data_IF_050931484835
#
_entry.id   IF_050931484835
#
_cell.length_a   1.000
_cell.length_b   1.000
_cell.length_c   1.000
_cell.angle_alpha   90.00
_cell.angle_beta   90.00
_cell.angle_gamma   90.00
#
_symmetry.space_group_name_H-M   'P 1'
#
loop_
_entity.id
_entity.type
_entity.pdbx_description
1 polymer ?
#
# COMPACT_ATOMS: atom_id res chain seq x y z
N UNK A 1 20.65 26.28 -64.36
CA UNK A 1 19.94 26.16 -63.26
C UNK A 1 19.75 24.93 -62.51
N UNK A 2 20.35 24.45 -61.97
CA UNK A 2 19.93 23.16 -61.04
C UNK A 2 19.17 23.12 -60.10
N UNK A 3 18.05 22.64 -59.76
CA UNK A 3 17.17 22.43 -58.73
C UNK A 3 17.54 20.88 -57.96
N UNK A 4 17.78 21.49 -57.03
CA UNK A 4 18.08 20.22 -56.43
C UNK A 4 16.89 19.94 -55.00
N UNK A 5 16.26 18.77 -55.40
CA UNK A 5 15.42 18.08 -54.66
C UNK A 5 15.46 17.93 -53.02
N UNK A 6 15.22 18.48 -52.04
CA UNK A 6 15.48 18.01 -50.67
C UNK A 6 14.13 16.81 -49.89
N UNK A 7 14.66 15.51 -50.27
CA UNK A 7 13.93 14.67 -49.74
C UNK A 7 13.38 14.52 -47.93
N UNK A 8 12.44 14.46 -47.48
CA UNK A 8 12.34 14.51 -46.43
C UNK A 8 11.40 13.10 -45.82
N UNK A 9 13.14 12.62 -45.35
CA UNK A 9 12.98 11.13 -44.59
C UNK A 9 12.13 11.55 -42.95
N UNK A 10 10.79 10.91 -43.17
CA UNK A 10 10.19 10.90 -42.29
C UNK A 10 10.01 9.50 -41.31
N UNK A 11 10.78 9.54 -39.91
CA UNK A 11 10.88 8.58 -39.15
C UNK A 11 9.77 8.59 -38.49
N UNK A 12 8.83 7.59 -38.79
CA UNK A 12 7.94 7.35 -37.39
C UNK A 12 8.45 6.18 -37.24
N UNK A 13 9.52 6.44 -35.57
CA UNK A 13 9.85 6.02 -34.58
C UNK A 13 8.32 5.34 -33.84
N UNK A 14 8.09 3.88 -33.58
CA UNK A 14 7.27 3.62 -33.00
C UNK A 14 7.84 3.56 -31.42
N UNK A 15 6.93 3.90 -30.21
CA UNK A 15 7.37 4.06 -28.91
C UNK A 15 7.38 2.91 -28.12
N UNK A 16 6.35 2.04 -29.00
CA UNK A 16 6.77 0.60 -28.34
C UNK A 16 6.91 -0.73 -28.66
N UNK A 17 7.93 -0.51 -29.37
CA UNK A 17 9.32 -1.93 -29.94
C UNK A 17 10.10 -1.68 -28.67
N UNK A 18 10.44 -0.40 -28.09
CA UNK A 18 11.80 -0.40 -27.33
C UNK A 18 11.38 -0.10 -26.04
N UNK A 19 10.59 -0.43 -25.59
CA UNK A 19 9.77 -0.64 -24.20
C UNK A 19 9.35 -2.11 -24.25
N UNK A 20 9.39 -2.62 -25.12
CA UNK A 20 8.73 -4.11 -24.84
C UNK A 20 10.14 -4.93 -25.46
N UNK A 21 11.12 -4.67 -25.79
CA UNK A 21 12.66 -5.16 -25.86
C UNK A 21 13.50 -4.94 -24.74
N UNK A 22 13.00 -3.73 -24.36
CA UNK A 22 13.72 -3.04 -22.55
C UNK A 22 13.10 -4.26 -21.65
N UNK A 23 11.82 -4.49 -21.35
CA UNK A 23 10.58 -5.50 -20.49
C UNK A 23 11.62 -6.79 -20.83
N UNK A 24 11.87 -7.10 -21.78
CA UNK A 24 12.35 -8.71 -22.31
C UNK A 24 13.69 -8.85 -21.76
N UNK A 25 14.37 -7.73 -21.62
CA UNK A 25 15.82 -7.98 -21.39
C UNK A 25 16.23 -7.47 -20.22
N UNK A 26 15.21 -7.48 -19.30
CA UNK A 26 15.53 -6.68 -17.15
C UNK A 26 14.45 -8.28 -17.06
N UNK A 27 13.62 -9.38 -17.54
CA UNK A 27 13.35 -10.77 -17.07
C UNK A 27 14.33 -11.35 -17.54
N UNK A 28 15.20 -11.53 -17.71
CA UNK A 28 16.38 -12.68 -18.61
C UNK A 28 17.08 -13.02 -17.56
N UNK A 29 17.62 -11.75 -16.48
CA UNK A 29 18.49 -12.11 -15.60
C UNK A 29 17.87 -11.90 -13.89
N UNK A 30 16.03 -12.33 -13.93
CA UNK A 30 15.78 -12.28 -12.08
C UNK A 30 15.43 -13.39 -12.50
N UNK A 31 16.27 -14.39 -10.84
CA UNK A 31 15.69 -15.78 -10.94
C UNK A 31 14.33 -15.87 -10.04
N UNK A 32 14.16 -14.63 -9.64
CA UNK A 32 12.58 -14.72 -8.71
C UNK A 32 12.01 -13.20 -8.54
N UNK A 33 10.52 -12.98 -9.22
CA UNK A 33 9.88 -11.99 -8.94
C UNK A 33 8.70 -12.28 -7.73
N UNK A 34 8.85 -10.64 -6.64
CA UNK A 34 7.83 -10.92 -5.83
C UNK A 34 7.00 -9.42 -6.32
N UNK A 35 5.49 -10.05 -6.77
CA UNK A 35 4.86 -8.77 -6.86
C UNK A 35 3.82 -8.32 -5.58
N UNK A 36 4.10 -7.04 -5.00
CA UNK A 36 3.08 -6.04 -4.38
C UNK A 36 2.19 -6.13 -4.84
N UNK A 37 0.54 -6.29 -4.49
CA UNK A 37 -0.74 -5.76 -4.85
C UNK A 37 -1.17 -4.50 -3.47
N UNK A 38 -1.30 -3.54 -3.68
CA UNK A 38 -1.95 -2.86 -2.63
C UNK A 38 -2.60 -1.50 -2.50
N UNK A 39 -3.86 -1.36 -1.74
CA UNK A 39 -4.85 -0.64 -1.40
C UNK A 39 -4.42 0.33 0.05
N UNK A 40 -5.09 2.02 -0.19
CA UNK A 40 -5.27 2.43 1.44
C UNK A 40 -6.35 2.97 1.01
N UNK A 41 -6.90 3.84 2.58
CA UNK A 41 -8.12 4.76 2.11
C UNK A 41 -9.54 3.72 1.84
N UNK A 42 -9.52 2.83 1.76
CA UNK A 42 -11.07 2.09 1.19
C UNK A 42 -12.73 2.62 1.63
N UNK A 43 -12.38 3.35 3.00
CA UNK A 43 -13.68 4.22 3.47
C UNK A 43 -15.28 3.37 3.07
N UNK A 44 -14.94 2.30 3.43
CA UNK A 44 -16.44 1.30 3.18
C UNK A 44 -16.56 1.52 1.86
N UNK A 45 -15.98 1.67 0.71
CA UNK A 45 -16.40 2.04 -0.77
C UNK A 45 -16.62 1.05 -1.37
N UNK A 46 -17.92 0.04 -0.96
CA UNK A 46 -18.51 -1.55 -1.37
C UNK A 46 -18.64 -0.88 -3.00
N UNK A 47 -19.22 0.06 -3.50
CA UNK A 47 -20.22 0.09 -4.76
C UNK A 47 -18.90 0.86 -5.44
N UNK A 48 -19.27 0.87 -6.93
CA UNK A 48 -18.53 1.83 -7.42
C UNK A 48 -19.44 3.31 -7.53
N UNK A 49 -18.10 3.97 -7.38
CA UNK A 49 -19.60 5.58 -8.08
C UNK A 49 -20.37 5.68 -8.92
N UNK A 50 -21.40 6.02 -9.07
CA UNK A 50 -22.62 6.17 -10.15
C UNK A 50 -22.08 7.07 -11.02
N UNK A 51 -22.65 6.67 -12.13
CA UNK A 51 -22.26 7.45 -13.51
C UNK A 51 -22.72 8.76 -13.27
N UNK A 52 -22.97 9.19 -13.24
CA UNK A 52 -23.23 10.68 -12.55
C UNK A 52 -22.53 11.59 -11.97
N UNK A 53 -21.74 11.05 -11.23
CA UNK A 53 -20.16 11.22 -10.31
C UNK A 53 -19.50 12.16 -11.07
N UNK A 54 -19.20 13.37 -10.97
CA UNK A 54 -18.34 14.44 -12.01
C UNK A 54 -17.05 13.81 -11.76
N UNK A 55 -16.61 13.72 -10.69
CA UNK A 55 -14.86 13.39 -10.02
C UNK A 55 -14.20 11.84 -11.08
N UNK A 56 -15.14 10.77 -10.72
CA UNK A 56 -14.63 9.51 -10.70
C UNK A 56 -15.72 8.48 -11.58
N UNK A 57 -16.58 8.86 -12.35
CA UNK A 57 -17.47 8.28 -12.70
C UNK A 57 -17.73 6.43 -13.37
N UNK A 58 -18.31 5.89 -13.08
CA UNK A 58 -18.11 4.42 -12.93
C UNK A 58 -17.31 3.71 -12.46
N UNK A 59 -16.37 3.96 -11.52
CA UNK A 59 -14.73 3.70 -10.76
C UNK A 59 -14.87 3.44 -9.69
N UNK A 60 -14.38 2.43 -9.17
CA UNK A 60 -13.79 1.83 -8.42
C UNK A 60 -15.21 0.49 -7.75
N UNK A 61 -15.47 0.31 -6.65
CA UNK A 61 -16.04 -0.80 -6.21
C UNK A 61 -15.10 -2.41 -5.81
N UNK A 62 -15.45 -3.30 -4.74
CA UNK A 62 -15.15 -4.42 -4.30
C UNK A 62 -15.26 -5.20 -5.26
N UNK A 63 -16.10 -5.76 -5.93
CA UNK A 63 -16.35 -6.57 -7.03
C UNK A 63 -15.36 -6.20 -8.15
N UNK A 64 -15.23 -5.47 -8.66
CA UNK A 64 -14.46 -4.92 -9.66
C UNK A 64 -12.86 -5.28 -9.41
N UNK A 65 -12.80 -4.49 -8.59
CA UNK A 65 -11.34 -5.16 -7.35
C UNK A 65 -10.72 -6.50 -7.52
N UNK A 66 -12.14 -7.17 -6.76
CA UNK A 66 -12.03 -8.70 -6.42
C UNK A 66 -11.42 -9.93 -7.76
N UNK A 67 -12.47 -9.16 -8.29
CA UNK A 67 -12.19 -9.49 -10.13
C UNK A 67 -10.64 -9.29 -10.62
N UNK A 68 -10.04 -8.48 -10.53
CA UNK A 68 -8.78 -7.76 -10.93
C UNK A 68 -7.38 -8.47 -10.19
N UNK A 69 -7.65 -8.68 -8.80
CA UNK A 69 -7.03 -9.25 -7.93
C UNK A 69 -6.74 -11.18 -8.29
N UNK A 70 -8.22 -11.13 -8.63
CA UNK A 70 -8.07 -12.83 -9.13
C UNK A 70 -7.14 -13.13 -10.45
N UNK A 71 -7.54 -12.47 -11.12
CA UNK A 71 -6.66 -12.54 -12.75
C UNK A 71 -5.76 -11.83 -12.43
N UNK A 72 -4.56 -10.95 -11.24
CA UNK A 72 -3.45 -10.80 -11.43
C UNK A 72 -3.10 -12.22 -10.54
N UNK A 73 -3.53 -12.74 -9.45
CA UNK A 73 -3.46 -13.80 -8.92
C UNK A 73 -3.41 -15.10 -9.61
N UNK A 74 -4.07 -15.55 -10.90
CA UNK A 74 -3.79 -16.30 -11.97
C UNK A 74 -2.65 -16.44 -12.54
N UNK A 75 -1.86 -15.45 -12.64
CA UNK A 75 -0.63 -14.60 -13.87
C UNK A 75 0.17 -15.13 -12.98
N UNK A 76 0.53 -14.12 -11.26
CA UNK A 76 1.93 -13.45 -10.64
C UNK A 76 1.32 -14.71 -9.49
N UNK A 77 2.33 -15.85 -9.24
CA UNK A 77 2.24 -16.85 -8.68
C UNK A 77 2.95 -16.59 -7.19
N UNK A 78 3.79 -15.48 -6.75
CA UNK A 78 4.50 -15.28 -5.54
C UNK A 78 3.96 -13.70 -5.81
N UNK A 79 3.14 -13.45 -5.23
CA UNK A 79 2.11 -12.55 -4.44
C UNK A 79 2.16 -11.97 -2.95
N UNK A 80 1.91 -10.87 -2.49
CA UNK A 80 1.37 -10.42 -1.29
C UNK A 80 0.42 -9.25 -1.79
N UNK A 81 -1.06 -9.09 -1.16
CA UNK A 81 -1.75 -8.32 -1.42
C UNK A 81 -2.29 -6.98 0.00
N UNK A 82 -1.64 -5.96 0.37
CA UNK A 82 -1.33 -5.09 1.47
C UNK A 82 -2.36 -4.15 1.50
N UNK A 83 -3.10 -3.97 2.61
CA UNK A 83 -3.63 -2.41 2.80
C UNK A 83 -3.14 -1.40 3.91
N UNK A 84 -3.07 -0.11 3.66
CA UNK A 84 -2.45 0.75 4.50
C UNK A 84 -3.47 1.55 5.32
N UNK A 85 -4.57 0.93 5.91
CA UNK A 85 -5.78 1.72 6.71
C UNK A 85 -6.67 2.52 6.17
N UNK A 86 -7.21 2.57 7.24
CA UNK A 86 -8.70 3.96 6.66
C UNK A 86 -10.04 2.87 5.57
N UNK A 87 -10.43 1.89 6.39
CA UNK A 87 -10.86 0.67 5.44
C UNK A 87 -12.28 1.06 6.17
N UNK A 88 -12.44 1.58 7.67
CA UNK A 88 -13.88 2.07 8.08
C UNK A 88 -14.37 3.09 7.39
N UNK A 89 -15.44 3.62 7.41
CA UNK A 89 -15.91 4.91 7.31
C UNK A 89 -16.34 5.72 6.08
N UNK A 90 -17.18 6.20 5.38
CA UNK A 90 -17.10 6.78 4.26
C UNK A 90 -19.00 6.79 3.53
N UNK A 91 -19.20 5.59 3.77
CA UNK A 91 -20.27 4.98 2.94
C UNK A 91 -21.95 4.50 3.97
N UNK A 92 -22.71 4.06 3.59
CA UNK A 92 -23.99 4.03 4.06
C UNK A 92 -23.43 2.51 4.65
N UNK A 93 -22.59 1.31 4.32
CA UNK A 93 -22.01 0.02 4.87
C UNK A 93 -21.62 0.15 6.07
N UNK A 94 -20.99 1.19 5.92
CA UNK A 94 -20.33 1.30 7.78
C UNK A 94 -21.16 1.54 8.62
N UNK A 95 -22.33 2.45 8.54
CA UNK A 95 -23.10 3.29 9.48
C UNK A 95 -24.04 1.40 9.63
N UNK A 96 -24.25 0.50 9.18
CA UNK A 96 -25.31 -0.53 9.10
C UNK A 96 -24.29 -1.68 9.44
N UNK A 97 -23.16 -1.97 9.37
CA UNK A 97 -22.54 -3.06 9.23
C UNK A 97 -20.95 -3.15 10.07
N UNK A 98 -20.65 -1.50 10.82
CA UNK A 98 -19.98 -1.35 11.47
C UNK A 98 -18.38 -1.89 11.50
N UNK A 99 -17.99 -2.13 9.78
CA UNK A 99 -16.91 -2.83 9.43
C UNK A 99 -16.87 -4.20 9.03
N UNK A 100 -18.18 -5.11 9.80
CA UNK A 100 -17.82 -6.23 9.28
C UNK A 100 -17.73 -6.71 8.24
N UNK A 101 -18.68 -6.12 6.73
CA UNK A 101 -18.55 -6.22 5.47
C UNK A 101 -17.37 -6.26 4.90
N UNK A 102 -16.99 -5.24 5.57
CA UNK A 102 -15.56 -4.62 4.62
C UNK A 102 -14.25 -5.80 4.86
N UNK A 103 -14.03 -6.52 5.83
CA UNK A 103 -13.48 -7.53 6.56
C UNK A 103 -13.62 -8.68 6.04
N UNK A 104 -14.98 -8.98 5.91
CA UNK A 104 -15.21 -10.17 5.04
C UNK A 104 -15.29 -10.26 3.71
N UNK A 105 -15.15 -9.00 3.41
CA UNK A 105 -14.71 -8.65 1.34
C UNK A 105 -13.35 -8.88 1.79
N UNK A 106 -12.52 -7.70 2.22
CA UNK A 106 -11.31 -8.34 1.86
C UNK A 106 -10.94 -9.53 2.30
N UNK A 107 -10.87 -10.10 3.34
CA UNK A 107 -10.91 -12.11 3.27
C UNK A 107 -11.17 -12.99 2.48
N UNK A 108 -12.29 -12.67 1.76
CA UNK A 108 -12.23 -12.93 0.37
C UNK A 108 -11.58 -12.70 -0.44
N UNK A 109 -11.31 -11.07 -1.07
CA UNK A 109 -9.75 -10.74 -1.86
C UNK A 109 -9.00 -11.14 -1.41
N UNK A 110 -8.68 -12.30 -0.26
CA UNK A 110 -7.16 -12.76 -0.09
C UNK A 110 -6.42 -11.74 0.54
N UNK A 111 -6.35 -10.23 1.39
CA UNK A 111 -5.57 -9.89 1.76
C UNK A 111 -5.03 -10.29 3.00
N UNK A 112 -3.47 -10.05 2.79
CA UNK A 112 -2.13 -10.86 3.65
C UNK A 112 -2.10 -9.88 4.67
N UNK A 113 -2.22 -8.73 4.37
CA UNK A 113 -2.46 -8.17 6.07
C UNK A 113 -2.38 -6.29 5.82
N UNK A 114 -2.85 -5.84 7.08
CA UNK A 114 -3.68 -4.34 6.67
C UNK A 114 -2.76 -3.46 7.82
N UNK A 115 -2.75 -2.76 8.14
CA UNK A 115 -2.28 -1.39 9.28
C UNK A 115 -3.76 -0.87 9.65
N UNK A 116 -3.61 -0.18 10.93
CA UNK A 116 -4.86 0.58 11.07
C UNK A 116 -4.56 2.35 10.95
N UNK A 117 -5.53 3.04 10.31
CA UNK A 117 -5.47 3.98 9.78
C UNK A 117 -6.85 4.72 10.79
N UNK A 118 -6.60 5.76 11.19
CA UNK A 118 -7.61 6.76 12.17
C UNK A 118 -9.15 6.49 12.42
N UNK A 119 -9.46 6.43 10.73
CA UNK A 119 -11.03 6.01 10.31
C UNK A 119 -11.14 4.66 11.50
N UNK A 120 -10.11 4.02 11.38
CA UNK A 120 -10.62 2.29 11.88
C UNK A 120 -11.15 2.22 13.30
N UNK A 121 -10.90 3.43 14.05
CA UNK A 121 -11.72 3.91 15.43
C UNK A 121 -12.59 4.30 15.50
N UNK A 122 -13.43 4.94 14.36
CA UNK A 122 -14.54 5.57 14.31
C UNK A 122 -15.80 4.71 15.37
N UNK A 123 -15.30 3.36 15.11
CA UNK A 123 -16.41 2.73 15.91
C UNK A 123 -16.01 2.55 17.48
N UNK A 124 -15.44 3.04 17.74
CA UNK A 124 -14.19 2.80 19.20
C UNK A 124 -13.18 1.12 19.47
N UNK A 125 -12.86 1.34 20.26
CA UNK A 125 -12.47 -0.32 19.87
C UNK A 125 -13.00 -1.41 20.44
N UNK A 126 -13.69 -1.19 20.66
CA UNK A 126 -15.30 -2.52 21.11
C UNK A 126 -15.51 -2.73 19.72
N UNK A 127 -16.07 -1.63 18.55
CA UNK A 127 -16.59 -1.81 17.62
C UNK A 127 -15.43 -2.67 16.89
N UNK A 128 -14.21 -2.21 16.62
CA UNK A 128 -13.10 -2.83 15.67
C UNK A 128 -12.85 -4.26 16.22
N UNK A 129 -12.49 -4.28 17.61
CA UNK A 129 -12.86 -5.98 18.34
C UNK A 129 -13.67 -6.64 17.88
N UNK A 130 -15.20 -6.21 18.11
CA UNK A 130 -16.18 -7.14 17.60
C UNK A 130 -16.31 -7.14 15.91
N UNK A 131 -15.86 -6.68 14.99
CA UNK A 131 -15.99 -7.28 13.72
C UNK A 131 -14.14 -7.80 13.47
N UNK A 132 -13.17 -7.38 14.15
CA UNK A 132 -11.81 -8.38 14.08
C UNK A 132 -12.17 -9.74 13.39
N UNK A 133 -12.94 -10.70 14.48
CA UNK A 133 -12.76 -11.83 13.72
C UNK A 133 -13.34 -12.29 12.51
N UNK A 134 -13.86 -11.03 11.51
CA UNK A 134 -14.31 -11.49 9.96
C UNK A 134 -12.53 -11.02 9.28
N UNK A 135 -11.83 -10.30 9.78
CA UNK A 135 -10.29 -10.26 8.72
C UNK A 135 -9.74 -11.75 9.11
N UNK A 136 -9.40 -12.48 7.92
CA UNK A 136 -8.75 -13.21 8.13
C UNK A 136 -7.21 -13.11 7.83
N UNK A 137 -6.50 -12.28 7.97
CA UNK A 137 -5.74 -11.48 7.88
C UNK A 137 -5.32 -10.66 9.04
N UNK A 138 -3.77 -10.51 9.59
CA UNK A 138 -3.73 -9.81 10.73
C UNK A 138 -3.80 -8.24 10.29
N UNK A 139 -4.06 -7.57 11.62
CA UNK A 139 -3.55 -5.72 11.82
C UNK A 139 -2.19 -6.14 11.87
N UNK A 140 -1.03 -5.19 11.47
CA UNK A 140 0.28 -4.70 11.45
C UNK A 140 0.16 -3.22 12.16
N UNK A 141 0.38 -3.23 13.65
CA UNK A 141 0.24 -1.81 14.18
C UNK A 141 1.44 -2.10 15.28
N UNK A 142 2.72 -0.59 15.01
CA UNK A 142 3.93 -1.02 15.34
C UNK A 142 3.88 -0.20 16.43
N UNK A 143 3.49 1.09 16.06
CA UNK A 143 3.75 2.20 17.10
C UNK A 143 2.01 2.89 17.77
N UNK A 144 0.84 1.78 17.82
CA UNK A 144 0.03 1.67 18.47
C UNK A 144 0.21 0.98 19.72
N UNK A 145 0.26 1.55 21.10
CA UNK A 145 0.42 0.57 21.89
C UNK A 145 -0.70 0.14 22.96
N UNK A 146 -1.61 -0.72 22.71
CA UNK A 146 -2.81 -1.43 22.92
C UNK A 146 -3.33 -2.05 24.51
N UNK A 147 -1.88 -1.91 25.16
CA UNK A 147 -1.74 -2.79 26.40
C UNK A 147 -2.45 -1.76 27.05
N UNK A 148 -3.13 -1.78 27.95
CA UNK A 148 -4.66 -1.49 28.96
C UNK A 148 -5.62 -1.14 27.94
N UNK A 149 -6.09 -1.55 27.25
CA UNK A 149 -6.87 -1.74 26.34
C UNK A 149 -7.71 -3.14 25.46
N UNK A 150 -8.59 -3.45 25.21
CA UNK A 150 -9.53 -4.57 25.11
C UNK A 150 -8.84 -5.19 23.54
N UNK A 151 -7.98 -4.14 22.64
CA UNK A 151 -7.10 -4.76 21.88
C UNK A 151 -5.47 -4.89 22.06
N UNK A 152 -5.63 -5.71 23.31
CA UNK A 152 -4.10 -5.83 23.59
C UNK A 152 -4.06 -7.78 23.11
N UNK A 153 -3.06 -7.28 23.14
CA UNK A 153 -2.84 -9.33 22.03
C UNK A 153 -3.51 -9.22 20.92
N UNK A 154 -4.30 -8.52 20.24
CA UNK A 154 -5.28 -8.66 19.25
C UNK A 154 -4.12 -8.07 17.66
N UNK A 155 -3.71 -7.09 17.44
CA UNK A 155 -2.94 -6.64 16.73
C UNK A 155 -1.60 -7.14 16.63
N UNK A 156 -0.89 -7.05 15.70
CA UNK A 156 0.81 -7.42 15.68
C UNK A 156 1.81 -6.57 15.70
N UNK A 157 2.55 -6.03 16.10
CA UNK A 157 3.94 -5.41 15.65
C UNK A 157 4.59 -5.51 14.26
N UNK A 158 4.84 -6.91 13.75
CA UNK A 158 5.46 -7.01 12.63
C UNK A 158 5.06 -8.47 11.99
N UNK A 159 5.03 -8.41 11.19
CA UNK A 159 4.77 -10.04 10.00
C UNK A 159 5.75 -10.27 9.32
N UNK A 160 6.31 -11.42 9.19
CA UNK A 160 7.44 -12.02 8.72
C UNK A 160 6.82 -13.02 7.22
N UNK A 161 6.75 -12.65 6.26
CA UNK A 161 6.37 -13.48 4.62
C UNK A 161 7.37 -14.14 4.65
N UNK A 162 7.55 -15.51 3.92
CA UNK A 162 8.26 -16.33 2.68
C UNK A 162 7.67 -16.68 1.59
N UNK A 163 7.85 -15.66 0.35
CA UNK A 163 6.84 -15.72 -0.59
C UNK A 163 8.91 -16.70 -1.72
N UNK A 164 8.21 -17.70 -2.11
CA UNK A 164 9.58 -18.42 -3.17
C UNK A 164 10.73 -18.13 -2.55
N UNK A 165 10.88 -18.27 -1.34
CA UNK A 165 12.16 -18.39 -0.71
C UNK A 165 12.89 -16.71 -0.25
N UNK A 166 11.97 -15.31 -1.32
CA UNK A 166 12.16 -14.23 -0.06
C UNK A 166 11.58 -13.91 0.77
N UNK A 167 12.18 -13.24 2.08
CA UNK A 167 12.00 -13.05 3.32
C UNK A 167 11.60 -11.71 3.36
N UNK A 168 9.95 -11.51 3.56
CA UNK A 168 9.50 -10.34 3.43
C UNK A 168 9.10 -9.71 4.98
N UNK A 169 9.80 -8.77 5.37
CA UNK A 169 9.64 -8.28 6.95
C UNK A 169 8.72 -6.83 6.61
N UNK A 170 7.53 -7.05 7.29
CA UNK A 170 6.58 -6.28 7.20
C UNK A 170 5.97 -5.01 8.45
N UNK A 171 6.03 -4.03 8.57
CA UNK A 171 5.99 -3.36 10.09
C UNK A 171 4.29 -2.46 9.91
N UNK A 172 4.00 -1.70 10.42
CA UNK A 172 2.74 -0.78 10.20
C UNK A 172 3.16 0.80 11.16
N UNK A 173 2.69 1.73 10.65
CA UNK A 173 3.06 2.90 11.61
C UNK A 173 1.76 3.75 11.01
N UNK A 174 1.17 3.96 11.74
CA UNK A 174 -0.69 5.03 12.28
C UNK A 174 -0.04 6.56 12.58
N UNK A 175 -0.94 7.49 12.25
CA UNK A 175 -1.00 8.76 12.68
C UNK A 175 -1.14 9.46 14.10
N UNK A 176 -1.23 10.17 14.76
CA UNK A 176 -1.59 10.71 15.85
C UNK A 176 -2.96 10.40 16.26
N UNK A 177 -3.46 9.98 17.12
CA UNK A 177 -5.08 10.17 17.02
C UNK A 177 -5.38 11.42 18.18
N UNK A 178 -4.25 11.87 19.14
CA UNK A 178 -4.92 12.94 19.37
C UNK A 178 -5.34 13.66 18.77
N UNK A 179 -6.33 14.84 18.04
CA UNK A 179 -6.83 16.19 17.96
C UNK A 179 -7.58 15.25 16.78
N UNK A 180 -7.25 14.05 16.28
CA UNK A 180 -8.15 13.81 15.03
C UNK A 180 -9.10 12.72 15.47
N UNK A 181 -9.52 11.83 16.31
CA UNK A 181 -10.19 11.09 16.97
C UNK A 181 -10.72 11.55 18.37
N UNK A 182 -11.64 11.09 18.37
CA UNK A 182 -12.51 11.26 19.76
C UNK A 182 -11.50 10.27 20.81
N UNK A 183 -11.10 10.43 22.22
CA UNK A 183 -10.90 9.93 23.31
C UNK A 183 -11.20 8.83 24.04
N UNK A 184 -12.68 9.17 23.44
CA UNK A 184 -13.59 7.53 23.90
C UNK A 184 -13.05 6.26 22.34
N UNK A 185 -12.89 7.25 21.63
CA UNK A 185 -12.64 5.92 20.24
C UNK A 185 -11.89 5.65 20.45
N UNK A 186 -10.38 5.95 20.69
CA UNK A 186 -8.99 4.46 21.00
C UNK A 186 -8.76 4.74 22.62
N UNK A 187 -9.79 4.81 23.27
CA UNK A 187 -9.46 5.00 24.99
C UNK A 187 -8.03 5.15 25.68
N UNK A 188 -7.66 4.01 26.27
CA UNK A 188 -6.07 4.00 26.43
C UNK A 188 -5.16 3.79 25.62
N UNK A 189 -4.97 3.62 23.79
CA UNK A 189 -3.98 3.77 23.53
C UNK A 189 -2.59 4.78 23.01
N UNK A 190 -1.67 4.43 23.66
CA UNK A 190 -0.61 5.27 23.56
C UNK A 190 -0.04 5.16 21.87
N UNK A 191 -0.12 6.09 21.51
CA UNK A 191 0.74 6.61 20.19
C UNK A 191 2.08 6.98 20.27
N UNK A 192 3.02 6.82 19.64
CA UNK A 192 4.60 6.35 19.91
C UNK A 192 4.96 7.19 18.60
N UNK A 193 6.05 7.62 18.73
CA UNK A 193 6.62 8.54 17.59
C UNK A 193 7.21 7.65 16.31
N UNK A 194 6.27 7.58 15.31
CA UNK A 194 6.77 6.51 14.04
C UNK A 194 8.27 6.52 13.58
N UNK A 195 8.34 7.62 13.26
CA UNK A 195 10.11 7.51 13.40
C UNK A 195 11.10 6.73 14.06
N UNK A 196 10.63 6.67 14.92
CA UNK A 196 11.81 6.00 15.85
C UNK A 196 11.12 4.50 15.98
N UNK A 197 10.37 4.47 16.15
CA UNK A 197 9.61 3.00 15.78
C UNK A 197 9.77 2.18 14.44
N UNK A 198 9.71 3.16 13.56
CA UNK A 198 9.80 2.65 11.96
C UNK A 198 11.28 2.33 12.10
N UNK A 199 12.40 3.10 13.04
CA UNK A 199 13.85 2.77 12.75
C UNK A 199 14.14 1.71 13.77
N UNK A 200 13.47 1.22 14.30
CA UNK A 200 13.61 -0.02 15.57
C UNK A 200 13.28 -1.25 14.71
N UNK A 201 12.11 -1.42 13.67
CA UNK A 201 11.41 -2.50 12.92
C UNK A 201 12.30 -2.85 12.02
N UNK A 202 12.31 -1.65 11.39
CA UNK A 202 13.24 -1.50 10.29
C UNK A 202 14.60 -2.49 9.97
N UNK A 203 15.77 -1.96 11.29
CA UNK A 203 16.40 -2.32 11.80
C UNK A 203 16.50 -3.74 12.14
N UNK A 204 15.56 -4.00 12.98
CA UNK A 204 15.21 -5.55 13.30
C UNK A 204 14.94 -6.53 12.64
N UNK A 205 14.09 -6.44 11.61
CA UNK A 205 13.36 -7.23 10.54
C UNK A 205 14.90 -7.47 9.54
N UNK A 206 15.49 -6.20 9.51
CA UNK A 206 16.90 -6.65 8.53
C UNK A 206 17.51 -7.06 9.15
N UNK A 207 18.45 -7.05 10.05
CA UNK A 207 19.55 -7.27 10.68
C UNK A 207 18.89 -8.42 12.07
N UNK A 208 18.29 -8.48 12.75
CA UNK A 208 18.18 -9.96 13.27
C UNK A 208 17.21 -10.83 12.64
N UNK A 209 16.15 -10.77 11.89
CA UNK A 209 15.35 -11.41 11.33
C UNK A 209 15.84 -11.92 9.71
N UNK A 210 17.15 -10.95 9.22
CA UNK A 210 17.48 -11.23 7.37
C UNK A 210 16.81 -11.19 6.74
N UNK A 211 15.41 -9.72 6.98
CA UNK A 211 14.92 -9.47 5.58
C UNK A 211 15.32 -9.64 4.29
N UNK A 212 15.22 -9.80 3.32
CA UNK A 212 15.54 -9.87 2.13
C UNK A 212 14.81 -8.33 1.41
N UNK A 213 13.25 -8.22 1.85
CA UNK A 213 13.05 -6.78 1.74
C UNK A 213 12.06 -6.55 2.99
N UNK A 214 12.49 -5.02 3.28
CA UNK A 214 11.84 -4.57 4.27
C UNK A 214 10.29 -3.68 3.83
N UNK A 215 8.91 -3.57 4.26
CA UNK A 215 7.90 -2.84 4.00
C UNK A 215 7.33 -2.18 5.15
N UNK A 216 6.90 -1.18 5.21
CA UNK A 216 6.16 -0.12 6.12
C UNK A 216 4.79 -0.09 5.58
N UNK A 217 3.77 -0.22 6.26
CA UNK A 217 2.42 -0.50 5.89
C UNK A 217 2.47 1.47 6.59
N UNK A 218 1.81 2.39 6.06
CA UNK A 218 2.10 3.78 6.91
C UNK A 218 0.65 3.77 6.79
N UNK A 219 0.00 4.56 7.50
CA UNK A 219 -1.14 5.59 7.63
C UNK A 219 -1.09 7.08 8.55
N UNK A 220 0.08 7.44 7.85
CA UNK A 220 0.67 9.07 8.57
C UNK A 220 0.63 9.91 7.31
N UNK A 221 0.14 9.94 6.24
CA UNK A 221 -0.32 10.59 4.97
C UNK A 221 1.42 11.16 4.41
N UNK A 222 0.93 11.70 2.81
CA UNK A 222 2.43 11.17 1.85
C UNK A 222 3.52 12.71 2.89
N UNK A 223 2.41 13.46 2.31
CA UNK A 223 3.33 15.24 2.71
C UNK A 223 2.18 15.60 3.51
N UNK A 224 2.77 16.97 3.54
CA UNK A 224 1.69 18.14 4.35
C UNK A 224 2.41 19.73 4.09
N UNK A 225 2.09 20.28 3.00
CA UNK A 225 2.54 21.53 2.22
C UNK A 225 2.19 22.81 3.19
N UNK A 226 1.56 22.66 4.24
CA UNK A 226 1.17 23.80 5.14
C UNK A 226 1.93 23.65 6.33
N UNK A 227 2.44 22.27 6.89
CA UNK A 227 3.23 21.78 7.97
C UNK A 227 4.40 20.83 7.17
N UNK A 228 5.13 21.58 6.75
CA UNK A 228 7.17 20.89 6.45
C UNK A 228 7.57 19.91 7.26
N UNK A 229 7.29 20.16 8.64
CA UNK A 229 7.66 19.83 9.53
C UNK A 229 6.80 18.20 10.32
N UNK A 230 5.54 18.38 10.05
CA UNK A 230 4.89 17.11 10.82
C UNK A 230 5.45 15.79 10.06
N UNK A 231 5.33 15.07 10.56
CA UNK A 231 5.96 13.19 9.91
C UNK A 231 5.27 12.84 9.31
N UNK A 232 5.55 12.80 8.44
CA UNK A 232 4.78 11.92 6.58
C UNK A 232 5.53 11.27 6.27
N UNK A 233 5.32 10.61 5.28
CA UNK A 233 6.09 9.24 4.50
C UNK A 233 7.28 9.96 3.59
N UNK A 234 7.37 11.10 3.43
CA UNK A 234 8.42 11.33 2.68
C UNK A 234 9.43 11.84 3.76
N UNK A 235 9.23 12.66 5.05
CA UNK A 235 10.23 12.71 6.23
C UNK A 235 10.21 10.86 7.10
N UNK A 236 9.58 10.14 7.29
CA UNK A 236 9.71 8.84 7.26
C UNK A 236 10.66 8.07 6.58
N UNK A 237 10.79 8.10 5.15
CA UNK A 237 11.65 7.60 4.08
C UNK A 237 13.19 8.27 4.37
N UNK A 238 13.53 9.44 4.20
CA UNK A 238 13.88 10.32 4.68
C UNK A 238 15.05 10.11 5.97
N UNK A 239 14.69 10.03 7.19
CA UNK A 239 14.62 9.78 8.53
C UNK A 239 15.27 8.19 8.72
N UNK A 240 14.70 7.22 8.09
CA UNK A 240 15.20 6.19 8.82
C UNK A 240 15.96 5.30 7.72
N UNK A 241 16.50 4.42 8.46
CA UNK A 241 17.07 2.81 7.45
C UNK A 241 16.30 1.99 7.30
N UNK A 242 17.05 1.38 6.37
CA UNK A 242 16.55 -0.59 6.43
C UNK A 242 15.09 -0.67 5.96
N UNK A 243 14.28 0.24 5.43
CA UNK A 243 13.53 0.43 4.49
C UNK A 243 13.46 -0.20 3.18
N UNK A 244 12.77 -0.47 2.86
CA UNK A 244 12.90 -0.59 0.57
C UNK A 244 11.45 -0.01 0.65
N UNK A 245 10.42 -0.10 0.85
CA UNK A 245 9.12 0.75 0.29
C UNK A 245 8.14 0.74 1.40
N UNK A 246 7.63 1.65 1.39
CA UNK A 246 6.59 2.77 2.53
C UNK A 246 5.29 2.34 1.13
N UNK A 247 4.39 1.74 1.55
CA UNK A 247 2.51 2.09 1.04
C UNK A 247 2.10 3.02 2.45
N UNK A 248 1.50 3.92 1.67
CA UNK A 248 1.10 5.46 2.16
C UNK A 248 -0.25 5.28 2.13
N UNK A 249 -0.61 5.92 3.07
CA UNK A 249 -2.58 6.30 3.45
C UNK A 249 -2.77 7.18 3.78
N UNK A 250 -3.91 7.93 4.57
CA UNK A 250 -4.22 9.33 5.36
C UNK A 250 -4.46 10.65 4.64
N UNK A 251 -3.95 11.21 3.52
CA UNK A 251 -3.64 11.87 2.79
C UNK A 251 -4.61 11.71 1.48
N UNK A 252 -4.93 10.93 1.23
CA UNK A 252 -5.72 10.25 -0.15
C UNK A 252 -4.63 10.86 -1.46
N UNK A 253 -3.52 11.08 -1.25
CA UNK A 253 -2.80 10.81 -2.40
C UNK A 253 -2.67 10.11 -3.37
N UNK A 254 -3.07 10.45 -4.89
CA UNK A 254 -2.66 10.04 -6.20
C UNK A 254 -1.42 10.23 -6.53
N UNK A 255 -0.80 9.08 -6.29
CA UNK A 255 0.52 9.27 -7.03
C UNK A 255 0.83 8.19 -8.62
N UNK A 256 1.18 8.72 -9.28
CA UNK A 256 0.63 8.27 -10.85
C UNK A 256 1.82 6.85 -10.81
N UNK A 257 3.21 7.05 -10.33
CA UNK A 257 4.44 6.39 -9.52
C UNK A 257 4.71 6.27 -8.23
N UNK A 258 5.73 5.23 -7.68
CA UNK A 258 5.87 5.25 -6.47
C UNK A 258 7.12 6.41 -6.92
N UNK A 259 7.25 7.44 -6.05
CA UNK A 259 8.25 8.08 -5.08
C UNK A 259 9.66 7.66 -4.73
N UNK A 260 10.79 8.06 -5.19
CA UNK A 260 12.14 7.80 -4.81
C UNK A 260 12.51 8.69 -3.47
N UNK A 261 12.72 8.48 -2.29
CA UNK A 261 13.69 8.99 -1.22
C UNK A 261 14.83 8.52 -0.80
N UNK A 262 16.15 9.41 -0.92
CA UNK A 262 16.89 8.94 -0.38
C UNK A 262 16.73 8.96 1.10
N UNK A 263 17.41 8.08 2.02
CA UNK A 263 17.64 7.42 3.50
C UNK A 263 19.12 8.33 3.99
N UNK A 264 18.66 8.28 5.00
CA UNK A 264 20.03 8.70 6.24
C UNK A 264 21.56 8.19 5.39
N UNK A 265 21.25 6.85 4.73
CA UNK A 265 22.64 6.04 4.59
C UNK A 265 22.68 6.39 3.24
N UNK A 266 22.38 6.98 2.39
CA UNK A 266 22.10 7.12 1.08
C UNK A 266 21.69 6.22 -0.08
N UNK A 267 20.69 5.56 0.75
CA UNK A 267 19.69 4.45 0.34
C UNK A 267 18.16 4.79 -0.85
N UNK A 268 17.95 4.12 -1.53
CA UNK A 268 16.69 4.53 -2.13
C UNK A 268 15.66 4.07 -1.09
N UNK A 269 14.46 4.70 -1.13
CA UNK A 269 13.51 3.81 -0.41
C UNK A 269 12.52 4.40 -1.46
N UNK A 270 11.21 3.68 -1.95
CA UNK A 270 10.51 3.53 -2.79
C UNK A 270 8.93 4.29 -1.33
N UNK A 271 8.40 5.17 -1.74
CA UNK A 271 7.02 5.77 -1.55
C UNK A 271 5.91 5.33 -2.35
N UNK A 272 4.67 4.85 -2.03
CA UNK A 272 3.18 4.43 -2.87
C UNK A 272 2.12 4.80 -2.52
N UNK A 273 1.55 5.70 -2.49
CA UNK A 273 0.08 5.66 -2.56
C UNK A 273 -0.76 5.91 -2.99
N UNK A 274 -2.20 5.59 -3.29
CA UNK A 274 -2.98 4.78 -4.05
C UNK A 274 -4.78 6.01 -4.34
N UNK A 275 -4.02 7.13 -3.28
CA UNK A 275 -5.60 7.76 -3.81
C UNK A 275 -6.22 7.40 -1.99
N UNK A 276 -7.64 6.54 -2.56
CA UNK A 276 -8.66 6.16 -2.09
C UNK A 276 -10.22 5.77 -2.42
N UNK A 277 -10.66 5.07 -1.90
CA UNK A 277 -12.02 4.70 -2.30
C UNK A 277 -11.90 3.31 -2.78
N UNK A 278 -10.38 3.00 -3.34
CA UNK A 278 -10.12 1.53 -3.99
C UNK A 278 -10.68 2.51 -5.31
N UNK A 279 -10.02 3.44 -5.78
CA UNK A 279 -10.04 3.66 -7.58
C UNK A 279 -9.00 3.13 -8.02
N UNK A 280 -7.66 3.24 -7.54
CA UNK A 280 -6.64 2.24 -7.71
C UNK A 280 -6.26 1.41 -6.94
N UNK A 281 -5.74 0.11 -7.90
CA UNK A 281 -4.76 -1.25 -7.00
C UNK A 281 -3.34 -0.87 -7.28
N UNK A 282 -2.77 -0.29 -6.72
CA UNK A 282 -1.53 -0.75 -6.87
C UNK A 282 -0.66 -2.10 -6.86
N UNK A 283 0.29 -1.86 -7.84
CA UNK A 283 0.86 -3.11 -8.43
C UNK A 283 2.41 -2.62 -8.31
N UNK A 284 3.25 -3.51 -7.66
CA UNK A 284 5.10 -3.00 -7.50
C UNK A 284 5.48 -4.48 -7.76
N UNK A 285 6.06 -4.84 -8.62
CA UNK A 285 7.19 -6.11 -9.12
C UNK A 285 8.48 -5.73 -8.52
N UNK A 286 8.81 -6.63 -7.90
CA UNK A 286 10.53 -6.85 -7.12
C UNK A 286 11.19 -7.92 -7.90
N UNK A 287 12.32 -7.74 -8.68
CA UNK A 287 13.05 -8.54 -9.41
C UNK A 287 14.39 -8.84 -8.78
N UNK A 288 14.70 -9.92 -8.30
CA UNK A 288 15.96 -10.59 -7.37
C UNK A 288 16.42 -11.26 -8.04
N UNK A 289 18.00 -11.24 -8.08
CA UNK A 289 19.06 -11.88 -8.12
C UNK A 289 19.22 -13.11 -7.32
N UNK A 290 19.87 -14.41 -7.94
CA UNK A 290 20.36 -15.50 -6.88
C UNK A 290 20.90 -15.37 -5.75
N UNK A 291 21.13 -13.88 -5.34
CA UNK A 291 21.58 -13.82 -3.73
C UNK A 291 20.41 -12.48 -3.28
N UNK A 292 19.21 -13.34 -3.61
CA UNK A 292 17.64 -12.02 -3.38
C UNK A 292 18.03 -10.45 -3.04
N UNK A 293 19.31 -10.22 -3.84
CA UNK A 293 19.46 -8.69 -4.14
C UNK A 293 18.05 -8.41 -4.98
N UNK A 294 17.70 -6.93 -4.78
CA UNK A 294 16.87 -6.06 -5.81
C UNK A 294 17.51 -5.56 -6.84
N UNK A 295 17.56 -6.13 -8.20
CA UNK A 295 18.24 -5.75 -9.07
C UNK A 295 16.69 -4.60 -9.65
N UNK A 296 15.82 -4.84 -10.18
CA UNK A 296 15.04 -4.00 -10.94
C UNK A 296 13.14 -4.37 -10.14
N UNK A 297 12.97 -2.57 -10.12
CA UNK A 297 11.65 -2.62 -9.80
C UNK A 297 10.50 -2.25 -10.73
N UNK A 298 9.70 -2.81 -11.32
CA UNK A 298 7.87 -2.29 -11.63
C UNK A 298 7.28 -1.98 -11.57
N UNK A 299 6.39 -1.08 -12.01
CA UNK A 299 5.05 -0.92 -11.24
C UNK A 299 4.13 -0.18 -12.25
N UNK A 300 2.47 -0.57 -11.91
CA UNK A 300 1.43 -0.40 -12.83
C UNK A 300 0.38 -0.25 -11.74
N UNK A 301 -0.01 0.89 -11.34
CA UNK A 301 -1.14 1.48 -10.58
C UNK A 301 -2.41 1.39 -11.46
N UNK A 302 -3.05 0.29 -11.31
CA UNK A 302 -4.21 0.05 -12.04
C UNK A 302 -5.63 0.81 -11.75
N UNK A 303 -6.65 1.09 -12.54
CA UNK A 303 -7.26 1.79 -12.54
C UNK A 303 -9.00 0.63 -12.35
N UNK A 304 -9.63 1.07 -11.13
CA UNK A 304 -10.55 0.49 -11.19
C UNK A 304 -11.52 0.48 -11.58
N UNK A 305 -12.40 0.25 -13.04
CA UNK A 305 -13.47 0.48 -13.86
C UNK A 305 -14.34 -0.11 -14.35
N UNK A 306 -15.40 -0.10 -15.39
CA UNK A 306 -16.53 -0.61 -15.61
C UNK A 306 -15.50 -1.56 -16.53
N UNK A 307 -14.28 -1.56 -17.39
CA UNK A 307 -13.54 -2.36 -18.53
C UNK A 307 -13.55 -3.38 -17.67
N UNK A 308 -13.08 -3.93 -16.36
CA UNK A 308 -12.82 -4.90 -15.37
C UNK A 308 -14.46 -5.75 -15.67
N UNK A 309 -14.43 -6.75 -16.02
CA UNK A 309 -15.39 -7.48 -15.90
C UNK A 309 -15.61 -8.44 -15.01
N UNK A 310 -16.71 -8.40 -14.35
CA UNK A 310 -16.91 -9.26 -12.80
C UNK A 310 -17.70 -10.56 -13.02
#
# INVERSE_FOLDING_TARGET
>A
LKTIGVGTLSMTLAPNLLLAENLKFLEVNSEHKLTILHTNDQHSRIEPFDSSYTRNPNQGGFARRAALIQKIRSEEKNLLLLDSGDIFQGTPYFNFFGGELEFKLMSMMGYDASTMGNHDFDNGLEGFKKVLPNAKFPFICSNYDFKNTILDGQTIPYKIFNKNGIKVGIFGVGIELAGLVGKKSYGETVWQNPIEIAQHYSEFLRNDKKCDLVICLSHIGYDYKDDPKKISDKILAAQTDGIDLILGGHTHTFLPEPQSFTNRKGKNVLVNQVGWAGLLLGKIDFYFDKNKKVQNISWNNQVIDDRIVV
#
